data_IF_430786943883
#
_entry.id   IF_430786943883
#
_cell.length_a   1.000
_cell.length_b   1.000
_cell.length_c   1.000
_cell.angle_alpha   90.00
_cell.angle_beta   90.00
_cell.angle_gamma   90.00
#
_symmetry.space_group_name_H-M   'P 1'
#
loop_
_entity.id
_entity.type
_entity.pdbx_description
1 polymer ?
#
# COMPACT_ATOMS: atom_id res chain seq x y z
N UNK A 1 3.38 -17.61 29.42
CA UNK A 1 4.55 -16.32 29.31
C UNK A 1 4.18 -14.89 30.02
N UNK A 2 5.00 -13.92 30.40
CA UNK A 2 4.40 -13.06 31.04
C UNK A 2 5.94 -12.27 29.95
N UNK A 3 5.27 -10.73 30.26
CA UNK A 3 5.76 -9.29 29.42
C UNK A 3 5.47 -8.18 30.09
N UNK A 4 6.38 -7.35 30.31
CA UNK A 4 6.21 -6.27 30.96
C UNK A 4 5.31 -4.98 29.38
N UNK A 5 5.07 -5.20 28.11
CA UNK A 5 4.97 -4.30 27.17
C UNK A 5 4.53 -5.60 26.01
N UNK A 6 3.55 -5.30 25.70
CA UNK A 6 2.92 -6.26 24.50
C UNK A 6 3.26 -5.15 23.29
N UNK A 7 3.58 -5.51 22.29
CA UNK A 7 3.68 -5.03 20.85
C UNK A 7 2.78 -5.48 20.01
N UNK A 8 1.71 -5.05 19.62
CA UNK A 8 0.67 -5.65 18.56
C UNK A 8 1.68 -4.79 17.10
N UNK A 9 2.01 -5.92 16.43
CA UNK A 9 2.86 -5.94 15.00
C UNK A 9 1.91 -7.07 14.66
N UNK A 10 0.74 -7.33 14.32
CA UNK A 10 -0.01 -8.58 13.82
C UNK A 10 -0.98 -8.22 12.59
N UNK A 11 -0.68 -7.18 11.99
CA UNK A 11 -0.85 -6.79 10.88
C UNK A 11 -2.66 -6.27 10.95
N UNK A 12 -3.22 -6.03 9.56
CA UNK A 12 -4.28 -5.30 9.31
C UNK A 12 -5.49 -5.62 10.01
N UNK A 13 -5.62 -7.04 10.00
CA UNK A 13 -6.60 -7.74 10.95
C UNK A 13 -6.50 -7.79 12.32
N UNK A 14 -5.71 -7.08 12.84
CA UNK A 14 -4.97 -7.09 14.17
C UNK A 14 -5.59 -7.29 15.15
N UNK A 15 -5.43 -8.62 15.91
CA UNK A 15 -6.89 -8.98 16.77
C UNK A 15 -5.95 -8.21 18.60
N UNK A 16 -5.02 -7.82 18.47
CA UNK A 16 -4.75 -6.87 19.20
C UNK A 16 -5.75 -5.41 19.55
N UNK A 17 -5.36 -4.87 18.40
CA UNK A 17 -6.27 -3.49 17.85
C UNK A 17 -7.37 -3.92 18.01
N UNK A 18 -8.26 -4.88 17.71
CA UNK A 18 -9.67 -5.47 18.06
C UNK A 18 -9.92 -5.55 19.46
N UNK A 19 -9.24 -6.20 20.47
CA UNK A 19 -9.07 -5.97 21.71
C UNK A 19 -9.33 -4.68 22.05
N UNK A 20 -8.93 -3.75 21.83
CA UNK A 20 -8.34 -2.43 22.76
C UNK A 20 -9.39 -1.34 22.23
N UNK A 21 -9.36 -1.81 20.76
CA UNK A 21 -10.66 -0.44 20.07
C UNK A 21 -11.96 -0.97 19.41
N UNK A 22 -12.75 -1.21 20.26
CA UNK A 22 -14.10 -2.16 19.94
C UNK A 22 -14.71 -1.20 18.69
N UNK A 23 -14.75 -0.19 18.53
CA UNK A 23 -15.48 0.92 17.33
C UNK A 23 -14.58 0.58 16.08
N UNK A 24 -13.34 0.13 16.48
CA UNK A 24 -12.55 0.81 14.93
C UNK A 24 -12.55 -0.61 13.97
N UNK A 25 -13.30 -0.47 13.18
CA UNK A 25 -13.41 -1.87 11.91
C UNK A 25 -12.95 -1.49 11.20
N UNK A 26 -12.49 -2.65 9.84
CA UNK A 26 -11.82 -2.21 8.63
C UNK A 26 -12.96 -1.81 8.06
N UNK A 27 -12.59 -1.20 6.93
CA UNK A 27 -14.03 -0.20 6.12
C UNK A 27 -13.66 -0.81 5.23
N UNK A 28 -14.52 -1.52 4.19
CA UNK A 28 -14.43 -2.12 2.80
C UNK A 28 -14.61 -0.55 1.58
N UNK A 29 -13.66 -0.21 1.12
CA UNK A 29 -13.62 0.36 -0.07
C UNK A 29 -14.24 0.38 -1.42
N UNK A 30 -14.83 -0.60 -1.05
CA UNK A 30 -15.78 -0.85 -2.62
C UNK A 30 -15.58 -1.08 -3.64
N UNK A 31 -13.90 -1.81 -3.76
CA UNK A 31 -13.16 -1.99 -4.64
C UNK A 31 -12.21 -3.40 -4.65
N UNK A 32 -11.51 -4.01 -5.56
CA UNK A 32 -10.40 -5.47 -4.85
C UNK A 32 -9.53 -5.27 -5.93
N UNK A 33 -8.46 -5.87 -5.20
CA UNK A 33 -6.71 -5.47 -6.34
C UNK A 33 -7.04 -6.93 -6.91
N UNK A 34 -6.89 -7.40 -7.90
CA UNK A 34 -6.22 -8.65 -8.64
C UNK A 34 -4.97 -8.36 -8.79
N UNK A 35 -3.91 -9.30 -8.25
CA UNK A 35 -2.29 -9.38 -8.59
C UNK A 35 -2.13 -10.55 -8.84
N UNK A 36 -0.94 -10.56 -9.50
CA UNK A 36 -0.78 -11.86 -10.08
C UNK A 36 1.14 -11.24 -10.49
N UNK A 37 1.56 -12.54 -11.11
CA UNK A 37 2.81 -12.15 -12.18
C UNK A 37 2.81 -13.12 -13.04
N UNK A 38 3.49 -12.63 -14.39
CA UNK A 38 3.83 -13.30 -15.64
C UNK A 38 5.11 -13.32 -15.85
N UNK A 39 5.73 -14.44 -16.31
CA UNK A 39 7.69 -14.80 -16.82
C UNK A 39 7.33 -13.90 -18.22
N UNK A 40 8.53 -12.88 -17.70
CA UNK A 40 8.56 -11.81 -18.95
C UNK A 40 9.32 -12.46 -20.59
N UNK A 41 9.51 -13.38 -20.20
CA UNK A 41 9.87 -15.10 -21.58
C UNK A 41 8.51 -15.47 -22.05
N UNK A 42 7.01 -15.64 -21.42
CA UNK A 42 5.79 -15.31 -21.88
C UNK A 42 4.81 -14.37 -22.84
N UNK A 43 5.51 -13.32 -22.04
CA UNK A 43 4.56 -12.58 -23.17
C UNK A 43 5.36 -11.65 -24.03
N UNK A 44 4.36 -11.29 -25.14
CA UNK A 44 4.29 -11.02 -26.31
C UNK A 44 5.53 -9.97 -26.43
N UNK A 45 6.10 -9.51 -27.47
CA UNK A 45 6.84 -8.55 -28.02
C UNK A 45 6.78 -7.39 -27.36
N UNK A 46 5.10 -6.41 -27.85
CA UNK A 46 4.44 -5.52 -27.78
C UNK A 46 4.08 -5.24 -25.95
N UNK A 47 3.93 -6.19 -25.28
CA UNK A 47 3.76 -6.22 -23.62
C UNK A 47 5.39 -5.96 -23.20
N UNK A 48 6.43 -6.52 -23.83
CA UNK A 48 7.45 -6.58 -22.96
C UNK A 48 8.19 -4.82 -23.31
N UNK A 49 8.26 -4.42 -24.76
CA UNK A 49 8.14 -3.53 -25.20
C UNK A 49 7.39 -1.94 -24.51
N UNK A 50 6.17 -2.46 -23.89
CA UNK A 50 5.57 -1.31 -23.46
C UNK A 50 5.65 -1.48 -21.86
N UNK A 51 6.62 -2.32 -21.37
CA UNK A 51 6.52 -2.51 -19.72
C UNK A 51 7.94 -2.58 -19.71
N UNK A 52 8.76 -2.90 -20.49
CA UNK A 52 10.39 -2.45 -20.30
C UNK A 52 10.92 -1.48 -19.47
N UNK A 53 11.76 -1.80 -18.24
CA UNK A 53 12.21 -0.51 -17.60
C UNK A 53 11.77 0.78 -17.20
N UNK A 54 10.10 0.63 -16.70
CA UNK A 54 9.14 0.94 -16.47
C UNK A 54 8.12 1.15 -15.21
N UNK A 55 7.50 1.81 -14.62
CA UNK A 55 6.23 1.32 -13.76
C UNK A 55 4.91 1.91 -14.72
N UNK A 56 4.23 1.46 -15.71
CA UNK A 56 3.24 1.48 -16.17
C UNK A 56 1.87 1.83 -15.50
N UNK A 57 1.32 3.00 -15.60
CA UNK A 57 -0.11 2.98 -15.20
C UNK A 57 -0.97 3.32 -16.56
N UNK A 58 -2.31 2.21 -16.12
CA UNK A 58 -3.16 2.64 -16.94
C UNK A 58 -4.70 3.39 -16.22
N UNK A 59 -5.07 4.53 -16.36
CA UNK A 59 -6.71 4.67 -15.73
C UNK A 59 -7.59 4.61 -16.80
N UNK A 60 -8.58 4.41 -15.88
CA UNK A 60 -9.99 4.72 -16.36
C UNK A 60 -10.76 4.72 -15.71
N UNK A 61 -12.59 4.87 -15.83
CA UNK A 61 -13.51 5.16 -14.63
C UNK A 61 -13.59 4.12 -14.06
N UNK A 62 -13.74 3.91 -12.65
CA UNK A 62 -13.45 3.23 -11.88
C UNK A 62 -12.81 1.78 -12.69
N UNK A 63 -11.48 2.05 -12.86
CA UNK A 63 -10.53 0.97 -13.51
C UNK A 63 -8.86 1.93 -13.14
N UNK A 64 -8.56 0.79 -12.56
CA UNK A 64 -6.65 1.40 -12.28
C UNK A 64 -5.93 -0.20 -12.61
N UNK A 65 -5.27 0.01 -13.46
CA UNK A 65 -4.11 -1.15 -13.65
C UNK A 65 -2.96 -0.57 -13.25
N UNK A 66 -1.85 -1.02 -13.04
CA UNK A 66 -0.36 -1.06 -12.87
C UNK A 66 0.50 -1.79 -12.91
N UNK A 67 1.81 -2.10 -14.07
CA UNK A 67 2.58 -2.93 -14.44
C UNK A 67 4.16 -2.60 -13.66
N UNK A 68 5.13 -3.64 -13.84
CA UNK A 68 5.94 -3.02 -13.05
C UNK A 68 6.90 -4.83 -13.04
N UNK A 69 7.94 -4.36 -13.79
CA UNK A 69 9.13 -5.55 -13.46
C UNK A 69 9.35 -6.14 -12.00
N UNK A 70 10.11 -7.42 -11.41
CA UNK A 70 10.53 -7.77 -10.19
C UNK A 70 11.26 -8.89 -10.47
N UNK A 71 12.42 -8.77 -9.99
CA UNK A 71 13.19 -10.06 -9.87
C UNK A 71 12.54 -11.67 -9.99
N UNK A 72 13.02 -12.10 -11.44
CA UNK A 72 12.40 -13.57 -11.26
C UNK A 72 12.94 -15.08 -10.70
N UNK A 73 12.81 -16.14 -11.08
CA UNK A 73 13.17 -17.02 -10.16
C UNK A 73 14.77 -16.81 -9.34
N UNK A 74 15.11 -17.46 -8.14
CA UNK A 74 16.32 -16.81 -7.25
C UNK A 74 16.74 -15.29 -7.60
N UNK A 75 16.04 -14.12 -7.77
CA UNK A 75 16.42 -13.00 -8.01
C UNK A 75 16.65 -12.28 -9.76
N UNK A 76 16.87 -13.49 -10.20
CA UNK A 76 17.53 -13.05 -11.68
C UNK A 76 16.40 -11.75 -12.21
N UNK A 77 18.08 -10.50 -12.74
CA UNK A 77 17.38 -9.41 -13.71
C UNK A 77 17.78 -8.85 -14.87
N UNK A 78 18.44 -10.63 -15.38
CA UNK A 78 18.06 -10.49 -16.60
C UNK A 78 17.05 -10.56 -17.57
N UNK A 79 17.08 -9.52 -18.72
CA UNK A 79 15.77 -9.42 -19.28
C UNK A 79 15.67 -10.91 -20.08
N UNK A 80 14.09 -11.00 -20.02
CA UNK A 80 13.51 -12.10 -20.52
C UNK A 80 13.12 -13.54 -19.03
N UNK A 81 14.14 -13.06 -17.91
CA UNK A 81 14.27 -14.03 -17.34
C UNK A 81 13.26 -13.48 -15.90
N UNK A 82 12.66 -12.23 -15.90
CA UNK A 82 12.20 -11.35 -14.78
C UNK A 82 10.82 -11.65 -15.04
N UNK A 83 10.03 -11.35 -13.70
CA UNK A 83 8.24 -11.39 -13.94
C UNK A 83 7.83 -10.14 -14.17
N UNK A 84 6.91 -9.88 -14.92
CA UNK A 84 6.21 -8.71 -14.75
C UNK A 84 5.16 -8.30 -13.89
N UNK A 85 4.70 -8.16 -13.02
CA UNK A 85 3.82 -7.78 -11.74
C UNK A 85 2.82 -6.92 -12.08
N UNK A 86 1.87 -6.94 -12.09
CA UNK A 86 -0.02 -6.49 -11.99
C UNK A 86 -0.14 -6.23 -10.58
N UNK A 87 -0.86 -5.32 -10.69
CA UNK A 87 -2.14 -4.59 -10.13
C UNK A 87 -3.16 -4.13 -10.64
N UNK A 88 -4.66 -4.68 -10.68
CA UNK A 88 -5.64 -4.41 -11.28
C UNK A 88 -6.41 -4.04 -10.39
N UNK A 89 -6.77 -2.98 -10.10
CA UNK A 89 -8.78 -2.32 -9.15
C UNK A 89 -9.26 -2.43 -9.81
N UNK A 90 -10.36 -2.56 -9.81
CA UNK A 90 -11.66 -2.69 -9.93
C UNK A 90 -12.89 -2.77 -9.31
N UNK A 91 -13.89 -2.07 -9.19
CA UNK A 91 -14.95 -1.97 -8.24
C UNK A 91 -15.95 -2.94 -8.20
N UNK A 92 -16.53 -3.59 -7.45
CA UNK A 92 -17.20 -4.45 -6.89
C UNK A 92 -17.51 -4.46 -5.46
N UNK A 93 -19.42 -4.04 -5.80
CA UNK A 93 -20.19 -3.94 -4.65
C UNK A 93 -19.83 -5.10 -3.94
N UNK A 94 -19.87 -4.23 -2.38
CA UNK A 94 -20.12 -5.20 -1.32
C UNK A 94 -21.40 -6.11 -1.19
N UNK A 95 -20.98 -7.61 -0.72
CA UNK A 95 -22.59 -8.47 -1.01
C UNK A 95 -22.66 -8.96 -2.30
N UNK A 96 -22.29 -8.39 -3.41
CA UNK A 96 -22.34 -8.55 -4.95
C UNK A 96 -22.23 -10.53 -4.84
N UNK A 97 -22.76 -11.10 -5.47
CA UNK A 97 -22.31 -12.32 -6.08
C UNK A 97 -21.62 -12.31 -7.17
N UNK A 98 -21.34 -11.47 -7.37
CA UNK A 98 -19.95 -11.05 -8.51
C UNK A 98 -18.74 -11.15 -7.87
N UNK A 99 -18.72 -11.54 -6.36
CA UNK A 99 -17.34 -11.32 -5.58
C UNK A 99 -16.91 -12.85 -5.54
N UNK A 100 -18.02 -13.35 -5.54
CA UNK A 100 -17.61 -15.34 -6.02
C UNK A 100 -16.85 -15.62 -7.35
N UNK A 101 -17.43 -14.85 -8.23
CA UNK A 101 -16.59 -15.16 -9.27
C UNK A 101 -16.12 -14.16 -9.91
N UNK A 102 -15.35 -13.61 -8.77
CA UNK A 102 -14.38 -12.27 -9.23
C UNK A 102 -13.53 -12.84 -10.39
N UNK A 103 -12.55 -13.49 -10.42
CA UNK A 103 -11.42 -13.87 -10.89
C UNK A 103 -11.97 -14.29 -12.68
N UNK A 104 -13.15 -14.91 -12.58
CA UNK A 104 -13.34 -15.16 -14.02
C UNK A 104 -14.22 -14.23 -14.81
N UNK A 105 -14.92 -12.97 -14.02
CA UNK A 105 -15.12 -11.86 -14.33
C UNK A 105 -14.12 -10.66 -14.93
N UNK A 106 -13.00 -10.92 -13.97
CA UNK A 106 -11.83 -9.88 -13.98
C UNK A 106 -10.92 -10.11 -15.13
N UNK A 107 -11.41 -11.45 -15.96
CA UNK A 107 -10.45 -11.57 -16.88
C UNK A 107 -11.54 -11.18 -18.44
N UNK A 108 -12.71 -11.24 -18.38
CA UNK A 108 -13.68 -10.44 -19.26
C UNK A 108 -13.64 -9.12 -19.50
N UNK A 109 -13.87 -8.63 -17.95
CA UNK A 109 -13.78 -6.85 -17.70
C UNK A 109 -12.38 -6.87 -18.42
N UNK A 110 -11.42 -6.99 -18.10
CA UNK A 110 -9.74 -6.67 -18.52
C UNK A 110 -10.01 -6.76 -19.91
N UNK A 111 -10.45 -7.79 -20.85
CA UNK A 111 -10.19 -8.21 -22.25
C UNK A 111 -11.14 -6.54 -22.70
N UNK A 112 -12.81 -6.07 -22.08
CA UNK A 112 -13.01 -5.01 -22.68
C UNK A 112 -13.07 -3.56 -22.49
N UNK A 113 -12.09 -3.49 -21.32
CA UNK A 113 -12.13 -2.31 -20.46
C UNK A 113 -10.30 -2.06 -20.75
N UNK A 114 -9.59 -2.41 -20.75
CA UNK A 114 -8.01 -2.18 -20.80
C UNK A 114 -7.43 -2.39 -22.40
N UNK A 115 -6.04 -1.18 -22.53
CA UNK A 115 -5.42 -1.61 -23.21
C UNK A 115 -4.95 -3.07 -23.45
N UNK A 116 -4.68 -3.45 -24.52
CA UNK A 116 -4.28 -4.73 -25.29
C UNK A 116 -3.49 -5.48 -24.32
N UNK A 117 -2.18 -4.87 -23.94
CA UNK A 117 -0.80 -5.09 -23.21
C UNK A 117 -1.22 -5.39 -21.85
N UNK A 118 -2.08 -4.66 -21.07
CA UNK A 118 -2.57 -5.31 -19.90
C UNK A 118 -3.46 -5.65 -20.26
N UNK A 119 -4.34 -5.74 -20.70
CA UNK A 119 -5.09 -7.23 -20.72
C UNK A 119 -4.77 -8.25 -20.92
N UNK A 120 -3.91 -8.67 -21.80
CA UNK A 120 -2.74 -9.91 -21.73
C UNK A 120 -1.98 -10.34 -20.66
N UNK A 121 -1.48 -9.18 -19.81
CA UNK A 121 -0.78 -9.59 -18.49
C UNK A 121 -1.88 -10.39 -17.85
N UNK A 122 -3.30 -9.59 -17.77
CA UNK A 122 -4.08 -9.93 -16.41
C UNK A 122 -4.35 -11.60 -17.11
N UNK A 123 -4.55 -11.66 -18.02
CA UNK A 123 -5.45 -12.76 -18.85
C UNK A 123 -4.02 -14.31 -18.95
N UNK A 124 -3.02 -13.70 -18.72
CA UNK A 124 -2.04 -14.77 -18.93
C UNK A 124 -1.60 -15.43 -17.57
N UNK A 125 -1.86 -14.52 -17.11
CA UNK A 125 -1.64 -15.35 -15.44
C UNK A 125 -2.34 -16.36 -14.72
N UNK A 126 -1.29 -16.95 -14.42
CA UNK A 126 -1.55 -18.77 -14.20
C UNK A 126 -2.27 -18.29 -12.22
N UNK A 127 -2.24 -17.70 -11.33
CA UNK A 127 -2.21 -17.95 -10.35
C UNK A 127 -2.99 -16.76 -9.88
N UNK A 128 -3.30 -15.73 -10.31
CA UNK A 128 -3.80 -14.48 -9.16
C UNK A 128 -4.58 -14.70 -8.07
N UNK A 129 -4.37 -13.42 -7.40
CA UNK A 129 -5.35 -13.37 -6.37
C UNK A 129 -5.74 -12.47 -6.25
N UNK A 130 -6.54 -12.14 -5.14
CA UNK A 130 -7.65 -10.97 -4.62
C UNK A 130 -7.80 -10.84 -3.64
N UNK A 131 -7.50 -9.10 -3.46
CA UNK A 131 -7.47 -8.49 -1.91
C UNK A 131 -8.92 -7.81 -2.36
N UNK A 132 -9.45 -7.48 -1.15
CA UNK A 132 -10.48 -6.72 -0.54
C UNK A 132 -9.70 -5.36 -0.54
N UNK A 133 -10.06 -3.96 -0.85
CA UNK A 133 -9.37 -2.88 -0.50
C UNK A 133 -10.42 -2.41 0.92
N UNK A 134 -9.45 -2.50 2.03
CA UNK A 134 -10.14 -1.69 3.16
C UNK A 134 -9.12 -1.24 4.11
N UNK A 135 -9.42 -0.19 5.02
CA UNK A 135 -8.66 0.76 5.54
C UNK A 135 -9.21 0.74 6.92
N UNK A 136 -8.32 0.92 7.48
CA UNK A 136 -8.81 1.51 9.17
C UNK A 136 -7.39 2.38 9.89
N UNK A 137 -8.18 3.14 10.64
CA UNK A 137 -6.74 3.51 11.85
C UNK A 137 -7.44 3.68 13.31
N UNK A 138 -6.03 2.80 14.17
CA UNK A 138 -6.65 2.85 15.93
C UNK A 138 -6.52 4.35 15.99
N UNK A 139 -7.35 4.95 17.34
CA UNK A 139 -7.69 6.80 17.55
C UNK A 139 -6.35 6.78 18.32
N UNK A 140 -5.55 5.61 19.07
CA UNK A 140 -4.36 5.70 19.34
C UNK A 140 -3.00 4.48 19.04
N UNK A 141 -2.33 4.77 19.46
CA UNK A 141 -1.06 3.37 19.20
C UNK A 141 -0.51 2.84 20.65
N UNK A 142 -0.85 3.71 21.43
CA UNK A 142 -0.15 3.73 22.91
C UNK A 142 -1.60 2.93 23.91
N UNK A 143 -1.37 2.18 24.46
CA UNK A 143 -2.68 1.90 25.42
C UNK A 143 -2.58 1.38 26.83
N UNK A 144 -3.06 1.44 27.67
CA UNK A 144 -2.50 1.13 28.99
C UNK A 144 -1.62 1.58 29.81
N UNK A 145 -1.32 2.79 29.64
CA UNK A 145 -0.03 3.52 29.93
C UNK A 145 1.36 2.83 29.72
N UNK A 146 1.53 2.68 28.36
CA UNK A 146 2.42 2.04 27.86
C UNK A 146 2.52 0.76 27.94
N UNK A 147 1.93 0.45 28.49
CA UNK A 147 2.20 -1.35 28.25
C UNK A 147 1.57 -2.22 27.07
N UNK A 148 0.79 -1.57 26.43
CA UNK A 148 0.59 -2.22 24.71
C UNK A 148 0.67 -1.51 23.85
N UNK A 149 1.44 -1.61 22.62
CA UNK A 149 1.82 -0.77 22.17
C UNK A 149 1.59 -1.31 20.59
N UNK A 150 0.73 -0.52 19.41
CA UNK A 150 0.43 -0.69 18.25
C UNK A 150 1.75 -0.60 17.29
N UNK A 151 2.20 -0.65 16.42
CA UNK A 151 3.32 -0.61 15.21
C UNK A 151 2.31 -0.84 13.84
N UNK A 152 2.61 -0.35 12.76
CA UNK A 152 2.66 -1.38 10.99
C UNK A 152 0.76 -1.04 11.08
N UNK A 153 0.48 -1.79 9.94
CA UNK A 153 -0.93 -1.77 9.73
C UNK A 153 -1.67 -2.55 11.09
N UNK A 154 -1.35 -2.88 12.14
CA UNK A 154 -2.03 -3.18 13.23
C UNK A 154 -2.57 -1.66 14.05
N UNK A 155 -1.54 -0.55 14.06
CA UNK A 155 -2.40 0.66 14.27
C UNK A 155 -3.26 1.29 12.70
N UNK A 156 -2.67 1.30 11.52
CA UNK A 156 -3.24 1.77 10.82
C UNK A 156 -3.21 0.60 9.51
N UNK A 157 -4.31 0.52 8.69
CA UNK A 157 -4.47 -0.11 7.27
C UNK A 157 -4.39 0.44 6.42
N UNK A 158 -3.58 0.79 5.92
CA UNK A 158 -3.46 1.92 4.10
C UNK A 158 -4.21 1.19 3.60
N UNK A 159 -4.85 1.92 2.12
CA UNK A 159 -5.29 1.83 0.97
C UNK A 159 -3.67 1.47 0.42
N UNK A 160 -3.44 0.35 -0.75
CA UNK A 160 -2.80 0.27 -0.82
C UNK A 160 -1.64 1.05 -1.86
N UNK A 161 -2.25 2.35 -2.79
CA UNK A 161 -2.18 3.51 -3.51
C UNK A 161 -0.92 4.31 -2.76
N UNK A 162 -0.71 4.42 -1.63
CA UNK A 162 0.37 4.96 -1.01
C UNK A 162 1.93 4.07 -0.91
N UNK A 163 1.74 2.85 -1.41
CA UNK A 163 3.12 1.73 -1.28
C UNK A 163 4.12 1.88 0.39
N UNK A 164 2.75 2.60 1.33
CA UNK A 164 3.80 2.84 2.23
C UNK A 164 3.81 2.01 2.96
N UNK A 165 3.20 1.10 3.76
CA UNK A 165 2.77 -0.01 4.66
C UNK A 165 4.09 -0.94 5.61
N UNK A 166 5.06 -0.74 4.48
CA UNK A 166 6.44 -1.86 4.91
C UNK A 166 6.83 -0.38 5.53
N UNK A 167 6.92 1.01 5.23
CA UNK A 167 7.76 2.30 5.69
C UNK A 167 6.81 2.29 6.88
N UNK A 168 5.67 2.13 7.41
CA UNK A 168 4.95 2.43 8.45
C UNK A 168 5.92 1.33 9.42
N UNK A 169 5.62 0.33 8.49
CA UNK A 169 6.05 -0.86 9.89
C UNK A 169 7.31 -0.66 10.16
N UNK A 170 8.62 -0.13 9.19
CA UNK A 170 9.40 0.03 9.81
C UNK A 170 9.44 1.53 10.90
N UNK A 171 8.96 2.61 9.88
CA UNK A 171 9.07 3.33 11.24
C UNK A 171 8.46 3.65 11.93
N UNK A 172 7.52 2.52 12.60
CA UNK A 172 6.76 2.89 13.94
C UNK A 172 8.08 1.92 14.92
N UNK A 173 8.54 0.82 14.08
CA UNK A 173 9.32 0.04 14.94
C UNK A 173 10.54 0.86 15.49
N UNK A 174 11.36 1.70 14.54
CA UNK A 174 12.59 2.61 14.48
C UNK A 174 12.37 3.55 15.58
N UNK A 175 11.55 4.31 15.60
CA UNK A 175 10.63 5.54 16.58
C UNK A 175 10.73 4.63 18.12
N UNK A 176 9.68 3.55 17.91
CA UNK A 176 9.43 2.95 19.06
C UNK A 176 10.75 2.90 19.95
N UNK A 177 11.94 2.10 18.80
CA UNK A 177 12.82 1.54 19.71
C UNK A 177 14.17 2.55 20.23
N UNK A 178 14.00 4.14 19.40
CA UNK A 178 14.21 5.44 20.26
C UNK A 178 13.78 5.90 21.21
N UNK A 179 12.27 5.50 21.15
CA UNK A 179 11.78 6.29 22.73
C UNK A 179 12.52 5.49 23.71
N UNK A 180 12.27 3.78 23.52
CA UNK A 180 12.31 2.92 24.48
C UNK A 180 14.19 3.67 25.01
N UNK A 181 15.51 3.75 24.03
CA UNK A 181 16.63 4.47 24.55
C UNK A 181 16.45 5.52 24.57
N UNK A 182 15.37 6.03 25.13
CA UNK A 182 15.46 7.66 25.41
C UNK A 182 15.99 8.85 24.93
N UNK A 183 16.21 8.22 23.55
CA UNK A 183 16.56 9.69 22.43
C UNK A 183 15.24 10.18 22.29
N UNK A 184 14.54 9.73 22.15
CA UNK A 184 12.90 11.01 21.87
C UNK A 184 11.82 10.76 22.77
N UNK A 185 11.43 11.85 23.38
CA UNK A 185 10.32 11.96 24.92
C UNK A 185 9.31 10.75 24.58
N UNK A 186 8.59 10.38 24.80
CA UNK A 186 7.53 10.04 25.00
C UNK A 186 6.28 10.67 24.20
N UNK A 187 6.29 12.24 24.18
CA UNK A 187 5.03 13.00 23.63
C UNK A 187 5.85 12.93 22.24
N UNK A 188 6.81 13.00 21.46
CA UNK A 188 7.65 13.13 20.28
C UNK A 188 7.51 11.45 19.39
N UNK A 189 7.37 10.68 20.17
CA UNK A 189 6.97 9.45 19.79
C UNK A 189 5.76 9.36 19.75
N UNK A 190 4.66 9.73 20.61
CA UNK A 190 3.59 9.75 19.79
C UNK A 190 3.17 10.48 19.09
N UNK A 191 3.30 11.63 18.43
CA UNK A 191 3.10 12.69 17.72
C UNK A 191 3.62 12.12 16.26
N UNK A 192 4.88 11.49 15.91
CA UNK A 192 4.99 11.10 15.09
C UNK A 192 4.85 10.30 14.53
N UNK A 193 4.72 9.22 15.32
CA UNK A 193 3.66 7.94 14.88
C UNK A 193 2.53 8.28 14.25
N UNK A 194 1.77 8.65 15.00
CA UNK A 194 0.20 8.96 14.71
C UNK A 194 -0.07 10.13 13.80
N UNK A 195 0.99 11.07 13.81
CA UNK A 195 1.48 12.16 12.54
C UNK A 195 1.55 11.19 11.43
N UNK A 196 2.58 10.40 11.56
CA UNK A 196 2.75 9.51 9.82
C UNK A 196 1.51 8.66 9.42
N UNK A 197 0.81 8.01 10.53
CA UNK A 197 -0.47 7.20 10.09
C UNK A 197 -1.61 7.85 9.71
N UNK A 198 -2.11 9.00 10.56
CA UNK A 198 -2.87 10.10 10.03
C UNK A 198 -2.92 10.19 8.59
N UNK A 199 -1.59 10.84 8.35
CA UNK A 199 -1.27 11.41 6.68
C UNK A 199 -1.31 10.22 5.71
N UNK A 200 -0.88 9.04 5.89
CA UNK A 200 -0.70 8.05 5.02
C UNK A 200 -2.21 7.17 4.75
N UNK A 201 -2.76 7.20 5.92
CA UNK A 201 -4.16 6.42 5.72
C UNK A 201 -4.89 7.86 4.90
N UNK A 202 -5.09 8.99 5.24
CA UNK A 202 -5.65 9.89 4.31
C UNK A 202 -5.34 10.06 3.03
N UNK A 203 -4.11 9.96 2.56
CA UNK A 203 -3.66 9.95 1.53
C UNK A 203 -3.98 8.91 0.47
N UNK A 204 -3.85 7.20 1.01
CA UNK A 204 -4.76 6.28 0.59
C UNK A 204 -5.77 6.23 0.83
N UNK A 205 -6.46 6.88 1.41
CA UNK A 205 -7.88 7.36 1.13
C UNK A 205 -8.20 8.36 -0.02
N UNK A 206 -7.70 9.36 0.10
CA UNK A 206 -7.73 10.18 -1.05
C UNK A 206 -7.86 9.92 -2.39
N UNK A 207 -6.63 9.18 -2.58
CA UNK A 207 -5.87 8.57 -4.41
C UNK A 207 -6.66 7.36 -4.23
N UNK A 208 -7.29 6.61 -3.60
CA UNK A 208 -8.09 5.39 -3.70
C UNK A 208 -9.50 6.45 -4.18
N UNK A 209 -10.33 7.04 -3.69
CA UNK A 209 -11.72 7.19 -4.15
C UNK A 209 -11.29 8.06 -5.60
N UNK A 210 -10.14 8.80 -5.40
CA UNK A 210 -9.62 9.06 -7.12
C UNK A 210 -9.77 8.48 -7.75
N UNK A 211 -9.13 7.66 -7.85
CA UNK A 211 -8.60 6.45 -9.04
C UNK A 211 -9.98 5.75 -9.19
N UNK A 212 -10.63 5.13 -8.08
CA UNK A 212 -12.06 4.47 -8.19
C UNK A 212 -13.51 5.10 -8.25
N UNK A 213 -13.43 6.11 -7.54
CA UNK A 213 -14.64 6.41 -7.48
C UNK A 213 -15.25 7.81 -8.14
N UNK A 214 -13.76 8.82 -8.30
CA UNK A 214 -14.35 9.85 -9.29
C UNK A 214 -14.17 9.82 -10.81
N UNK A 215 -14.54 10.86 -11.57
CA UNK A 215 -13.67 11.09 -12.87
C UNK A 215 -12.93 12.91 -12.77
N UNK A 216 -11.18 12.12 -12.52
CA UNK A 216 -10.38 13.33 -12.47
C UNK A 216 -9.77 13.59 -13.92
N UNK A 217 -9.31 14.96 -13.64
CA UNK A 217 -8.27 14.55 -15.37
C UNK A 217 -7.01 14.02 -14.63
N UNK A 218 -6.46 13.58 -15.74
CA UNK A 218 -5.01 12.58 -16.30
C UNK A 218 -4.31 13.20 -15.02
N UNK A 219 -4.00 13.94 -15.25
CA UNK A 219 -3.02 14.79 -14.23
C UNK A 219 -2.99 15.36 -12.75
N UNK A 220 -4.12 14.96 -12.03
CA UNK A 220 -4.04 15.02 -10.92
C UNK A 220 -3.89 13.23 -10.49
N UNK A 221 -4.18 12.09 -11.16
CA UNK A 221 -3.75 10.75 -11.02
C UNK A 221 -2.15 10.39 -11.55
N UNK A 222 -1.99 11.28 -12.57
CA UNK A 222 0.03 11.13 -12.48
C UNK A 222 0.02 11.77 -11.73
N UNK A 223 -0.08 13.08 -10.65
CA UNK A 223 0.43 13.80 -9.62
C UNK A 223 0.40 12.46 -8.45
N UNK A 224 -0.82 11.76 -7.91
CA UNK A 224 -0.79 11.11 -7.27
C UNK A 224 0.19 9.85 -6.93
N UNK A 225 0.66 9.41 -8.56
CA UNK A 225 1.29 8.17 -8.78
C UNK A 225 2.91 8.82 -8.57
N UNK A 226 2.63 9.79 -9.20
CA UNK A 226 4.31 10.50 -8.95
C UNK A 226 4.88 10.69 -7.63
N UNK A 227 3.73 11.58 -6.26
CA UNK A 227 4.34 11.64 -5.33
C UNK A 227 4.90 10.49 -4.49
N UNK A 228 4.21 9.33 -4.85
CA UNK A 228 4.75 8.25 -4.52
C UNK A 228 5.94 7.10 -5.11
N UNK A 229 6.10 7.77 -6.05
CA UNK A 229 7.49 7.52 -6.79
C UNK A 229 8.81 8.15 -7.33
N UNK A 230 8.58 9.72 -6.53
CA UNK A 230 9.67 10.12 -6.35
C UNK A 230 10.75 9.79 -5.32
N UNK A 231 11.81 9.65 -5.43
CA UNK A 231 13.15 9.76 -4.35
C UNK A 231 12.77 10.97 -3.60
N UNK A 232 12.38 11.05 -2.54
CA UNK A 232 12.52 12.25 -1.44
C UNK A 232 13.97 12.48 -1.27
N UNK A 233 14.66 13.34 -2.22
CA UNK A 233 15.59 13.84 -1.88
C UNK A 233 16.55 14.19 -0.44
N UNK A 234 17.41 13.57 -0.05
CA UNK A 234 18.31 14.18 1.35
C UNK A 234 18.24 15.75 1.27
N UNK A 235 17.75 16.17 1.95
CA UNK A 235 17.41 17.66 2.91
C UNK A 235 18.98 16.66 3.83
N UNK A 236 20.18 17.16 2.94
CA UNK A 236 21.91 17.04 3.99
C UNK A 236 21.41 16.76 5.41
N UNK A 237 21.82 15.43 5.41
CA UNK A 237 22.37 14.89 6.53
C UNK A 237 23.12 16.11 7.20
N UNK A 238 22.49 16.93 8.29
CA UNK A 238 23.31 18.11 9.47
C UNK A 238 22.89 17.54 10.86
N UNK A 239 23.76 16.83 11.46
CA UNK A 239 24.00 16.50 12.52
C UNK A 239 23.98 14.57 13.47
N UNK A 240 24.41 13.79 12.33
CA UNK A 240 24.01 12.17 12.88
C UNK A 240 22.65 12.09 13.70
N UNK A 241 21.22 12.53 13.08
CA UNK A 241 20.14 11.54 13.24
C UNK A 241 19.34 10.68 12.41
N UNK A 242 18.51 9.90 12.96
CA UNK A 242 18.07 9.05 12.72
C UNK A 242 17.18 9.00 10.80
N UNK A 243 17.44 7.62 10.29
CA UNK A 243 17.21 7.76 8.85
C UNK A 243 15.61 8.40 8.26
N UNK A 244 14.84 9.07 9.43
CA UNK A 244 13.47 8.77 9.13
C UNK A 244 13.09 10.35 9.28
N UNK A 245 13.86 11.34 9.15
CA UNK A 245 13.57 12.87 9.40
C UNK A 245 12.98 13.25 7.89
N UNK A 246 13.17 12.30 7.10
CA UNK A 246 11.91 12.35 5.72
C UNK A 246 10.59 12.38 5.80
N UNK A 247 9.90 11.49 6.91
CA UNK A 247 8.97 11.70 7.27
C UNK A 247 8.33 12.78 8.66
N UNK A 248 9.60 13.28 9.12
CA UNK A 248 9.18 14.48 10.08
C UNK A 248 8.72 15.55 9.35
N UNK A 249 8.94 15.73 7.97
CA UNK A 249 8.52 16.82 6.72
C UNK A 249 7.08 16.54 6.55
N UNK A 250 6.56 15.58 6.53
CA UNK A 250 5.05 14.65 6.63
C UNK A 250 4.46 15.62 7.95
N UNK A 251 4.60 14.91 9.21
CA UNK A 251 4.46 15.44 10.21
C UNK A 251 4.19 16.70 10.22
N UNK A 252 4.99 17.78 10.17
CA UNK A 252 4.89 18.85 10.46
C UNK A 252 3.81 19.64 9.72
N UNK A 253 3.32 19.35 8.37
CA UNK A 253 1.96 19.25 8.13
C UNK A 253 0.79 19.27 8.09
N UNK A 254 0.63 18.78 9.21
CA UNK A 254 -0.46 17.62 9.86
C UNK A 254 -0.74 18.30 11.29
N UNK A 255 0.15 18.85 12.00
CA UNK A 255 0.19 19.37 13.19
C UNK A 255 -0.45 21.13 13.03
#
# INVERSE_FOLDING_TARGET
MLADVLIGADRSSSTVRNLLCLEVKRVYAGYCALRGTVPEQEASEDVREAFCEGFTFFHGPGVQILTYLIPGKNGTVEPGERLINFVYYTNFPEGSPELDEIMTKTKVIARERLPPQFAEVVCGNKKPFVQCVMDNISPDHEFMGGKVVLIGDSLAGFRPHTVASTSQAAFDAMIYADYISGKVTREEWKKQTMGYARYIQKRGVETGERSQHQSSPLEELIHDCDVVSIPRIKKSTLNGRPPYDEYRLIIDKVS
#
